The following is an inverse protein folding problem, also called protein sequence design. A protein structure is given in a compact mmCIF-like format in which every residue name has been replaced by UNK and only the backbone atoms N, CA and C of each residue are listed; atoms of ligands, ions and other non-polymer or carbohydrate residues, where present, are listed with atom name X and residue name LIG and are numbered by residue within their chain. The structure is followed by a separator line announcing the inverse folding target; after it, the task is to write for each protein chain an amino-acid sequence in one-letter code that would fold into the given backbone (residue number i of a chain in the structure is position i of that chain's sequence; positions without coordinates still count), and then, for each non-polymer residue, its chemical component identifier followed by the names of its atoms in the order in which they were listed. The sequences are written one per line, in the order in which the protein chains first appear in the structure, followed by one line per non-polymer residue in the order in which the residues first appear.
data_IF_798232602294
#
_entry.id   IF_798232602294
#
_cell.length_a   1.000
_cell.length_b   1.000
_cell.length_c   1.000
_cell.angle_alpha   90.00
_cell.angle_beta   90.00
_cell.angle_gamma   90.00
#
_symmetry.space_group_name_H-M   'P 1'
#
loop_
_entity.id
_entity.type
_entity.pdbx_description
1 polymer ?
#
# COMPACT_ATOMS: atom_id res chain seq x y z
N UNK A 1 8.64 14.05 7.30
CA UNK A 1 7.54 13.76 5.93
C UNK A 1 6.82 12.65 7.01
N UNK A 2 5.70 12.53 6.72
CA UNK A 2 5.22 11.14 7.60
C UNK A 2 4.34 10.26 6.98
N UNK A 3 3.84 9.37 7.14
CA UNK A 3 3.02 8.04 6.46
C UNK A 3 1.97 7.94 7.13
N UNK A 4 1.13 8.09 6.10
CA UNK A 4 -0.51 8.31 6.73
C UNK A 4 -1.61 7.66 5.35
N UNK A 5 -2.52 6.94 6.11
CA UNK A 5 -3.13 5.69 5.79
C UNK A 5 -4.60 6.68 5.52
N UNK A 6 -5.08 5.83 4.08
CA UNK A 6 -6.92 6.19 4.12
C UNK A 6 -7.33 4.93 4.71
N UNK A 7 -8.90 5.65 4.88
CA UNK A 7 -9.52 4.43 5.54
C UNK A 7 -9.81 3.01 4.79
N UNK A 8 -10.06 3.61 3.12
CA UNK A 8 -9.68 1.95 2.49
C UNK A 8 -7.95 1.23 2.60
N UNK A 9 -7.46 1.94 2.72
CA UNK A 9 -5.88 1.34 2.73
C UNK A 9 -6.00 0.66 4.32
N UNK A 10 -6.64 1.41 5.15
CA UNK A 10 -6.66 0.75 6.43
C UNK A 10 -7.34 -0.71 6.10
N UNK A 11 -8.59 -0.61 5.63
CA UNK A 11 -9.49 -1.87 5.46
C UNK A 11 -8.79 -3.42 4.80
N UNK A 12 -7.65 -2.54 3.87
CA UNK A 12 -7.08 -3.14 2.90
C UNK A 12 -5.97 -4.05 3.88
N UNK A 13 -5.64 -3.55 4.81
CA UNK A 13 -4.65 -4.28 5.72
C UNK A 13 -5.32 -5.30 6.52
N UNK A 14 -6.89 -4.34 7.04
CA UNK A 14 -7.35 -5.63 7.72
C UNK A 14 -7.65 -6.99 7.23
N UNK A 15 -7.89 -6.96 6.16
CA UNK A 15 -8.64 -8.03 4.66
C UNK A 15 -6.92 -8.87 4.59
N UNK A 16 -5.95 -8.16 4.17
CA UNK A 16 -5.14 -9.17 4.22
C UNK A 16 -4.35 -9.93 5.58
N UNK A 17 -4.60 -9.31 6.70
CA UNK A 17 -4.32 -9.90 7.90
C UNK A 17 -5.29 -11.08 8.13
N UNK A 18 -6.43 -10.68 7.87
CA UNK A 18 -7.74 -11.59 8.27
C UNK A 18 -7.27 -13.10 7.29
N UNK A 19 -7.25 -12.66 5.96
CA UNK A 19 -6.98 -14.01 5.31
C UNK A 19 -5.82 -14.47 5.42
N UNK A 20 -4.82 -13.94 5.77
CA UNK A 20 -3.17 -15.00 6.60
C UNK A 20 -3.34 -15.92 7.86
N UNK A 21 -4.38 -14.65 8.56
CA UNK A 21 -4.34 -15.51 9.77
C UNK A 21 -5.11 -16.59 10.00
N UNK A 22 -6.32 -17.06 8.84
CA UNK A 22 -7.17 -17.84 8.77
C UNK A 22 -6.32 -19.28 8.72
N UNK A 23 -5.41 -19.23 8.71
CA UNK A 23 -4.34 -20.44 8.59
C UNK A 23 -2.92 -19.91 9.60
N UNK A 24 -2.49 -18.71 9.65
CA UNK A 24 -1.85 -18.86 10.66
C UNK A 24 -1.36 -17.16 11.11
N UNK A 25 -1.95 -16.87 12.77
CA UNK A 25 -1.36 -15.61 12.90
C UNK A 25 -0.30 -14.74 12.71
N UNK A 26 0.63 -15.65 13.33
CA UNK A 26 1.75 -15.08 13.28
C UNK A 26 2.34 -14.65 12.31
N UNK A 27 1.81 -16.05 11.39
CA UNK A 27 2.56 -15.05 9.62
C UNK A 27 1.53 -13.74 9.43
N UNK A 28 0.35 -13.65 9.96
CA UNK A 28 0.02 -12.56 9.70
C UNK A 28 0.49 -11.35 10.35
N UNK A 29 0.95 -11.66 11.06
CA UNK A 29 1.47 -10.20 11.52
C UNK A 29 2.56 -9.98 11.31
N UNK A 30 3.96 -10.99 10.79
CA UNK A 30 5.12 -10.91 10.23
C UNK A 30 4.64 -9.68 8.90
N UNK A 31 3.69 -10.52 8.04
CA UNK A 31 3.46 -9.71 6.79
C UNK A 31 3.27 -8.60 6.86
N UNK A 32 2.53 -7.88 7.67
CA UNK A 32 1.94 -6.74 7.91
C UNK A 32 3.04 -5.90 8.46
N UNK A 33 3.96 -6.89 9.66
CA UNK A 33 5.01 -5.41 9.79
C UNK A 33 5.90 -5.21 8.77
N UNK A 34 6.17 -6.10 7.87
CA UNK A 34 6.93 -6.64 6.67
C UNK A 34 6.26 -5.25 5.32
N UNK A 35 4.86 -5.08 5.73
CA UNK A 35 4.63 -3.84 4.83
C UNK A 35 4.65 -2.46 5.29
N UNK A 36 4.55 -2.73 6.49
CA UNK A 36 5.01 -1.38 7.05
C UNK A 36 6.33 -0.94 7.07
N UNK A 37 7.08 -1.73 7.14
CA UNK A 37 8.45 -1.77 7.00
C UNK A 37 8.90 -1.16 5.46
N UNK A 38 8.35 -1.63 4.55
CA UNK A 38 8.43 -1.49 3.26
C UNK A 38 7.96 0.13 2.72
N UNK A 39 6.75 0.50 3.43
CA UNK A 39 5.81 1.82 3.33
C UNK A 39 6.72 2.42 3.79
N UNK A 40 7.61 2.58 4.78
CA UNK A 40 8.76 3.79 6.10
C UNK A 40 9.45 4.15 4.87
N UNK A 41 10.06 2.85 4.14
CA UNK A 41 10.84 3.48 3.20
C UNK A 41 10.88 4.75 2.29
N UNK A 42 9.35 5.07 1.99
CA UNK A 42 9.27 5.75 1.06
C UNK A 42 9.23 7.41 1.77
N UNK A 43 9.28 7.79 3.16
CA UNK A 43 9.67 8.75 3.69
C UNK A 43 10.95 9.36 3.62
N UNK A 44 12.11 8.27 2.92
CA UNK A 44 13.43 8.99 3.02
C UNK A 44 13.38 8.71 1.28
N UNK A 45 12.89 8.03 0.58
CA UNK A 45 12.88 7.73 -0.59
C UNK A 45 11.74 7.75 -1.40
N UNK A 46 10.82 8.98 -1.72
CA UNK A 46 9.58 9.38 -2.14
C UNK A 46 9.23 8.81 -3.57
N UNK A 47 10.33 8.80 -4.67
CA UNK A 47 10.41 8.20 -5.76
C UNK A 47 10.71 6.55 -6.27
N UNK A 48 10.64 6.03 -4.87
CA UNK A 48 11.39 4.55 -4.34
C UNK A 48 9.77 3.99 -5.86
N UNK A 49 8.56 4.35 -4.96
CA UNK A 49 8.09 3.49 -6.25
C UNK A 49 7.53 3.96 -7.87
N UNK A 50 7.19 2.98 -8.77
CA UNK A 50 7.00 3.10 -9.55
C UNK A 50 5.69 4.26 -10.00
N UNK A 51 6.13 5.10 -11.15
CA UNK A 51 4.83 5.97 -11.92
C UNK A 51 3.26 5.12 -12.08
N UNK A 52 2.72 5.34 -11.81
CA UNK A 52 1.17 4.48 -12.28
C UNK A 52 0.25 5.81 -12.82
N UNK A 53 0.90 6.76 -13.70
CA UNK A 53 -0.09 7.79 -14.58
C UNK A 53 -1.26 7.09 -15.33
N UNK A 54 -0.68 6.05 -15.82
CA UNK A 54 -2.33 5.31 -16.53
C UNK A 54 -3.48 4.79 -15.70
N UNK A 55 -3.14 4.84 -14.30
CA UNK A 55 -4.11 5.00 -13.24
C UNK A 55 -5.06 5.91 -12.91
N UNK A 56 -3.80 6.38 -12.42
CA UNK A 56 -4.99 8.01 -11.78
C UNK A 56 -2.99 9.00 -11.84
N UNK A 57 -3.04 10.18 -12.94
CA UNK A 57 -2.14 10.93 -12.71
C UNK A 57 -1.54 11.34 -11.35
N UNK A 58 -0.10 11.28 -10.48
CA UNK A 58 0.74 11.61 -9.69
C UNK A 58 0.45 10.26 -8.57
N UNK A 59 0.06 9.32 -9.44
CA UNK A 59 0.11 7.87 -7.98
C UNK A 59 1.03 7.10 -8.71
N UNK A 60 1.31 6.39 -7.75
CA UNK A 60 2.76 5.60 -7.47
C UNK A 60 2.87 4.59 -6.69
N UNK A 61 2.95 3.22 -7.07
CA UNK A 61 2.98 1.95 -6.30
C UNK A 61 4.46 1.49 -6.26
N UNK A 62 3.95 0.97 -5.08
CA UNK A 62 5.41 0.22 -4.01
C UNK A 62 5.35 -1.48 -3.99
N UNK A 63 6.13 -2.30 -4.93
CA UNK A 63 5.99 -3.82 -4.77
C UNK A 63 6.25 -4.31 -3.22
N UNK A 64 5.33 -5.16 -2.73
CA UNK A 64 5.96 -5.91 -1.42
C UNK A 64 5.04 -7.32 -1.90
N UNK A 65 6.31 -8.00 -2.09
CA UNK A 65 5.95 -9.57 -2.50
C UNK A 65 4.14 -9.76 -3.34
N UNK A 66 3.23 -9.94 -2.95
CA UNK A 66 2.18 -9.72 -3.77
C UNK A 66 1.26 -8.96 -4.30
N UNK A 67 1.40 -7.96 -3.11
CA UNK A 67 0.89 -7.02 -2.96
C UNK A 67 1.79 -5.61 -3.60
N UNK A 68 1.03 -4.53 -3.99
CA UNK A 68 0.98 -2.99 -4.38
C UNK A 68 0.45 -2.07 -3.08
N UNK A 69 1.49 -0.93 -2.84
CA UNK A 69 0.83 0.10 -1.98
C UNK A 69 1.17 1.14 -3.20
N UNK A 70 0.05 1.28 -3.14
CA UNK A 70 -0.56 2.46 -3.84
C UNK A 70 -0.27 3.95 -3.09
N UNK A 71 0.01 4.57 -3.59
CA UNK A 71 0.50 6.14 -2.29
C UNK A 71 0.86 7.48 -3.31
N UNK A 72 0.81 8.57 -3.01
CA UNK A 72 0.31 10.10 -3.42
C UNK A 72 1.82 10.73 -2.22
N UNK A 73 2.93 11.41 -2.98
CA UNK A 73 3.82 12.24 -2.25
C UNK A 73 3.14 13.48 -1.87
N UNK A 74 2.75 13.84 -0.74
CA UNK A 74 2.16 15.31 -0.73
C UNK A 74 2.90 16.12 0.16
N UNK A 75 3.01 17.51 0.65
CA UNK A 75 4.02 18.44 1.11
C UNK A 75 4.87 17.97 2.51
N UNK A 76 3.64 17.50 2.85
CA UNK A 76 4.60 16.72 4.47
C UNK A 76 4.50 15.55 4.58
N UNK A 77 3.92 14.98 3.86
CA UNK A 77 3.44 13.09 4.18
C UNK A 77 3.40 12.36 2.51
N UNK A 78 3.64 11.08 3.07
CA UNK A 78 3.17 10.02 1.65
C UNK A 78 2.03 9.21 2.37
N UNK A 79 1.11 9.65 1.58
CA UNK A 79 -0.19 9.25 1.77
C UNK A 79 -0.53 7.59 1.18
N UNK A 80 -0.77 6.93 1.50
CA UNK A 80 -0.98 5.44 0.93
C UNK A 80 -2.36 5.24 0.80
N UNK A 81 -2.74 4.84 -0.25
CA UNK A 81 -4.52 5.07 -0.98
C UNK A 81 -5.19 3.73 -0.89
N UNK A 82 -4.70 2.83 -1.16
CA UNK A 82 -4.59 1.45 -1.03
C UNK A 82 -3.38 0.44 -1.18
N UNK A 83 -3.98 -0.60 -0.76
CA UNK A 83 -2.82 -1.82 -0.96
C UNK A 83 -3.39 -2.62 -1.43
N UNK A 84 -3.20 -2.94 -2.85
CA UNK A 84 -3.68 -4.20 -3.29
C UNK A 84 -3.04 -5.26 -4.14
N UNK A 85 -3.77 -6.53 -3.99
CA UNK A 85 -2.93 -7.74 -4.32
C UNK A 85 -2.38 -7.57 -6.18
N UNK A 86 -1.36 -7.69 -6.49
CA UNK A 86 -1.42 -7.20 -8.30
C UNK A 86 -1.69 -8.20 -9.42
N UNK A 87 -2.65 -9.19 -8.27
CA UNK A 87 -3.52 -9.91 -9.98
C UNK A 87 -4.76 -9.62 -10.02
N UNK A 88 -4.96 -8.43 -9.15
CA UNK A 88 -6.65 -8.00 -9.57
C UNK A 88 -6.45 -6.84 -10.44
N UNK A 89 -7.82 -6.56 -10.91
CA UNK A 89 -7.92 -5.53 -11.99
C UNK A 89 -7.23 -3.94 -11.47
N UNK A 90 -6.02 -3.75 -11.35
CA UNK A 90 -5.50 -2.50 -10.81
C UNK A 90 -6.52 -0.95 -11.54
N UNK A 91 -6.53 -1.57 -12.63
CA UNK A 91 -7.44 0.25 -13.16
C UNK A 91 -9.02 0.36 -12.50
N UNK A 92 -9.53 -1.00 -12.36
CA UNK A 92 -10.83 -1.21 -11.88
C UNK A 92 -11.43 -0.55 -10.53
N UNK A 93 -10.00 -0.60 -9.66
CA UNK A 93 -9.94 -0.55 -8.51
C UNK A 93 -10.42 0.79 -7.78
N UNK A 94 -11.23 0.88 -7.02
CA UNK A 94 -11.10 2.24 -6.42
C UNK A 94 -10.08 3.09 -5.60
N UNK A 95 -9.79 4.30 -5.77
CA UNK A 95 -8.53 5.08 -5.07
C UNK A 95 -9.13 6.49 -4.47
N UNK A 96 -9.21 6.33 -3.43
CA UNK A 96 -9.33 7.55 -2.64
C UNK A 96 -8.55 8.77 -2.87
N UNK A 97 -9.53 10.07 -3.21
CA UNK A 97 -8.38 11.40 -3.64
C UNK A 97 -8.42 12.23 -2.56
#
# INVERSE_FOLDING_TARGET
MRLELTTPAREDLLDIWAYIAGHDETAADKYLEGLRKRALELIEHPELGRKRDEIIPGIRSLLFRNHLIFYRVETSAIQVLRILHGNMDLKQADYPR
#
